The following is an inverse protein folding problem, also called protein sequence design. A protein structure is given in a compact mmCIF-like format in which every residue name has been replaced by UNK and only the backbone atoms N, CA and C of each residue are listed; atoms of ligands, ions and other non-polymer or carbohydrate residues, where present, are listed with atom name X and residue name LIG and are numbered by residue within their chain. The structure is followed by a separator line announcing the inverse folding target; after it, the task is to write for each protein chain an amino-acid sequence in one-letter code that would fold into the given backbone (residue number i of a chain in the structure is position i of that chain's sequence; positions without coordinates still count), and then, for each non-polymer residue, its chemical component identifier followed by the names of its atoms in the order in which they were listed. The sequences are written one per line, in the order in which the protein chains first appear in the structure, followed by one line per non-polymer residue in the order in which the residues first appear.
data_IF_527127193629
#
_entry.id   IF_527127193629
#
_cell.length_a   1.000
_cell.length_b   1.000
_cell.length_c   1.000
_cell.angle_alpha   90.00
_cell.angle_beta   90.00
_cell.angle_gamma   90.00
#
_symmetry.space_group_name_H-M   'P 1'
#
loop_
_entity.id
_entity.type
_entity.pdbx_description
1 polymer ?
#
# COMPACT_ATOMS: atom_id res chain seq x y z
N UNK A 1 -11.40 41.83 -40.27
CA UNK A 1 -11.76 40.43 -41.12
C UNK A 1 -10.80 39.66 -40.04
N UNK A 2 -10.99 39.06 -39.02
CA UNK A 2 -10.60 37.79 -38.24
C UNK A 2 -10.79 36.68 -39.32
N UNK A 3 -9.67 35.63 -39.43
CA UNK A 3 -9.54 34.43 -40.04
C UNK A 3 -10.15 33.38 -39.55
N UNK A 4 -11.27 33.04 -39.95
CA UNK A 4 -11.79 31.83 -39.36
C UNK A 4 -10.78 30.54 -39.24
N UNK A 5 -10.98 30.00 -37.73
CA UNK A 5 -10.03 28.94 -37.90
C UNK A 5 -10.09 27.80 -38.42
N UNK A 6 -9.29 27.56 -39.60
CA UNK A 6 -9.42 26.01 -40.41
C UNK A 6 -9.84 24.71 -39.60
N UNK A 7 -10.42 23.96 -40.04
CA UNK A 7 -10.92 23.06 -39.65
C UNK A 7 -9.99 21.60 -38.65
N UNK A 8 -8.61 22.01 -39.17
CA UNK A 8 -7.75 20.99 -38.83
C UNK A 8 -6.90 21.88 -37.14
N UNK A 9 -7.50 23.30 -37.23
CA UNK A 9 -6.94 24.12 -35.71
C UNK A 9 -7.69 23.76 -35.11
N UNK A 10 -9.10 23.52 -35.30
CA UNK A 10 -10.17 23.25 -34.53
C UNK A 10 -9.82 21.82 -34.17
N UNK A 11 -9.55 20.94 -34.84
CA UNK A 11 -9.34 19.49 -34.35
C UNK A 11 -8.19 19.16 -33.46
N UNK A 12 -7.21 19.91 -33.93
CA UNK A 12 -6.06 20.25 -32.66
C UNK A 12 -6.24 20.47 -31.00
N UNK A 13 -6.66 21.51 -31.12
CA UNK A 13 -7.72 22.39 -29.72
C UNK A 13 -8.30 21.46 -29.06
N UNK A 14 -9.25 20.66 -29.92
CA UNK A 14 -10.22 20.27 -29.38
C UNK A 14 -9.58 18.39 -28.48
N UNK A 15 -8.22 18.12 -29.72
CA UNK A 15 -7.37 16.89 -29.15
C UNK A 15 -6.36 17.56 -27.69
N UNK A 16 -5.88 18.67 -27.58
CA UNK A 16 -5.26 19.04 -26.64
C UNK A 16 -6.34 19.26 -25.47
N UNK A 17 -7.32 19.74 -25.55
CA UNK A 17 -8.47 19.88 -24.75
C UNK A 17 -8.94 18.49 -23.83
N UNK A 18 -8.78 17.45 -24.47
CA UNK A 18 -9.48 16.22 -24.63
C UNK A 18 -8.20 15.57 -23.69
N UNK A 19 -6.95 15.72 -24.15
CA UNK A 19 -5.59 15.08 -23.37
C UNK A 19 -5.58 15.89 -22.06
N UNK A 20 -5.75 17.30 -21.76
CA UNK A 20 -5.60 17.98 -20.68
C UNK A 20 -6.78 17.48 -19.54
N UNK A 21 -8.09 17.05 -20.15
CA UNK A 21 -9.08 16.42 -19.31
C UNK A 21 -8.55 14.94 -19.00
N UNK A 22 -8.22 14.23 -20.07
CA UNK A 22 -7.58 12.92 -19.27
C UNK A 22 -6.84 13.13 -18.49
N UNK A 23 -5.74 13.97 -18.46
CA UNK A 23 -4.87 14.32 -17.14
C UNK A 23 -5.74 14.51 -15.82
N UNK A 24 -6.68 14.76 -15.55
CA UNK A 24 -7.49 14.91 -14.46
C UNK A 24 -8.38 13.42 -14.18
N UNK A 25 -8.16 12.78 -14.47
CA UNK A 25 -8.70 11.77 -14.06
C UNK A 25 -7.88 11.14 -12.69
N UNK A 26 -7.62 11.32 -11.88
CA UNK A 26 -7.25 11.10 -10.66
C UNK A 26 -7.65 9.62 -10.22
N UNK A 27 -6.84 8.79 -10.37
CA UNK A 27 -7.96 7.27 -9.57
C UNK A 27 -8.25 7.61 -7.79
N UNK A 28 -9.38 7.67 -7.55
CA UNK A 28 -9.83 7.97 -6.14
C UNK A 28 -8.53 7.28 -5.49
N UNK A 29 -7.85 7.78 -4.71
CA UNK A 29 -7.28 7.74 -3.45
C UNK A 29 -7.19 7.40 -2.22
N UNK A 30 -7.56 5.71 -1.59
CA UNK A 30 -7.14 5.71 0.08
C UNK A 30 -6.07 5.11 0.28
N UNK A 31 -5.76 5.45 1.57
CA UNK A 31 -4.39 5.58 2.36
C UNK A 31 -4.37 3.85 3.44
N UNK A 32 -3.65 3.42 3.24
CA UNK A 32 -3.23 2.08 3.83
C UNK A 32 -3.69 2.07 5.44
N UNK A 33 -4.63 0.75 6.08
CA UNK A 33 -4.80 0.83 7.20
C UNK A 33 -3.70 -0.37 7.24
N UNK A 34 -2.68 0.13 8.13
CA UNK A 34 -2.06 -1.53 9.09
C UNK A 34 -1.79 -1.93 10.33
N UNK A 35 -2.20 -3.62 10.25
CA UNK A 35 -2.14 -3.68 11.28
C UNK A 35 -0.82 -5.16 11.52
N UNK A 36 -0.28 -5.40 12.61
CA UNK A 36 0.74 -5.64 12.67
C UNK A 36 0.34 -6.35 14.06
N UNK A 37 0.61 -7.72 13.95
CA UNK A 37 -0.14 -9.14 14.91
C UNK A 37 0.27 -9.75 14.72
N UNK A 38 1.12 -10.87 16.12
CA UNK A 38 0.85 -12.41 15.93
C UNK A 38 -0.09 -13.07 15.79
N UNK A 39 0.11 -14.41 14.94
CA UNK A 39 -0.92 -15.57 15.04
C UNK A 39 -1.73 -15.86 16.04
N UNK A 40 -0.82 -16.42 16.86
CA UNK A 40 -1.17 -16.99 18.01
C UNK A 40 -0.46 -16.31 19.31
N UNK A 41 -1.16 -16.25 20.77
CA UNK A 41 -0.27 -15.45 21.80
C UNK A 41 0.68 -15.46 21.71
N UNK A 42 1.32 -14.07 21.76
CA UNK A 42 3.11 -13.93 21.99
C UNK A 42 3.11 -15.03 23.41
N UNK A 43 4.38 -15.66 23.26
CA UNK A 43 5.20 -16.06 24.42
C UNK A 43 6.81 -15.94 23.98
N UNK A 44 7.60 -15.31 24.48
CA UNK A 44 9.01 -15.18 24.23
C UNK A 44 9.36 -16.76 24.12
N UNK A 45 10.16 -17.04 23.11
CA UNK A 45 10.94 -17.98 22.97
C UNK A 45 10.16 -19.46 22.32
N UNK A 46 8.83 -18.96 21.78
CA UNK A 46 8.43 -19.53 21.19
C UNK A 46 8.08 -19.48 19.83
N UNK A 47 8.16 -20.26 19.25
CA UNK A 47 7.86 -20.00 17.32
C UNK A 47 6.14 -19.85 17.57
N UNK A 48 5.51 -18.91 16.28
CA UNK A 48 4.63 -18.01 16.13
C UNK A 48 4.63 -17.26 14.64
N UNK A 49 3.86 -17.17 14.14
CA UNK A 49 3.83 -15.94 12.80
C UNK A 49 3.65 -14.39 12.74
N UNK A 50 4.17 -14.14 12.44
CA UNK A 50 4.48 -12.35 12.34
C UNK A 50 3.19 -12.21 11.03
N UNK A 51 2.24 -11.27 11.36
CA UNK A 51 1.14 -10.83 10.62
C UNK A 51 1.45 -9.15 10.29
N UNK A 52 1.41 -8.60 8.71
CA UNK A 52 1.43 -7.34 8.65
C UNK A 52 -0.02 -7.61 7.87
N UNK A 53 -1.00 -7.38 7.99
CA UNK A 53 -2.42 -6.94 7.01
C UNK A 53 -2.82 -5.70 6.80
N UNK A 54 -2.75 -5.13 5.29
CA UNK A 54 -2.81 -4.30 5.00
C UNK A 54 -3.65 -4.05 4.13
N UNK A 55 -4.74 -2.55 4.29
CA UNK A 55 -6.00 -3.17 3.85
C UNK A 55 -6.60 -1.69 3.69
N UNK A 56 -7.86 -1.11 2.72
CA UNK A 56 -8.18 0.03 2.29
C UNK A 56 -7.57 1.38 1.75
N UNK A 57 -6.32 0.54 0.94
CA UNK A 57 -5.38 1.19 -0.01
C UNK A 57 -6.10 1.16 -1.22
N UNK A 58 -5.47 2.45 -2.15
CA UNK A 58 -5.79 2.05 -3.27
C UNK A 58 -5.34 3.03 -4.08
N UNK A 59 -4.56 3.14 -5.32
CA UNK A 59 -4.59 2.62 -6.38
C UNK A 59 -3.86 0.79 -5.73
N UNK A 60 -4.02 -0.31 -6.69
CA UNK A 60 -3.19 -1.69 -6.13
C UNK A 60 -1.81 -1.82 -5.69
N UNK A 61 -1.15 -0.67 -6.60
CA UNK A 61 0.70 -0.97 -6.22
C UNK A 61 0.67 -0.56 -4.82
N UNK A 62 1.95 -1.33 -4.40
CA UNK A 62 2.07 -1.22 -2.87
C UNK A 62 3.62 -2.01 -2.13
N UNK A 63 4.29 -1.70 -1.86
CA UNK A 63 5.10 -2.28 -1.21
C UNK A 63 4.89 -2.67 0.46
N UNK A 64 5.15 -3.73 0.74
CA UNK A 64 4.66 -4.24 1.89
C UNK A 64 6.01 -5.21 2.79
N UNK A 65 6.40 -4.92 3.27
CA UNK A 65 7.96 -5.28 4.22
C UNK A 65 7.55 -5.95 6.11
N UNK A 66 7.86 -6.60 6.42
CA UNK A 66 8.34 -6.94 7.64
C UNK A 66 9.89 -7.26 7.63
N UNK A 67 9.83 -6.23 9.08
CA UNK A 67 11.39 -6.39 9.45
C UNK A 67 11.82 -6.98 10.90
N UNK A 68 12.47 -7.70 10.81
CA UNK A 68 13.55 -7.51 11.92
C UNK A 68 14.55 -6.04 12.34
N UNK A 69 14.81 -5.99 13.37
CA UNK A 69 15.57 -4.77 14.07
C UNK A 69 16.04 -4.28 12.65
N UNK A 70 14.77 -3.49 11.99
CA UNK A 70 14.93 -2.80 10.65
C UNK A 70 15.80 -3.28 9.48
N UNK A 71 15.32 -4.63 9.34
CA UNK A 71 16.12 -5.48 8.38
C UNK A 71 15.08 -6.05 7.82
N UNK A 72 14.95 -6.39 6.33
CA UNK A 72 13.74 -6.70 5.77
C UNK A 72 13.96 -9.07 6.36
N UNK A 73 13.09 -9.26 6.37
CA UNK A 73 12.22 -10.74 6.52
C UNK A 73 12.34 -11.31 5.44
N UNK A 74 12.67 -12.82 4.70
CA UNK A 74 12.03 -13.25 3.98
C UNK A 74 10.24 -13.58 4.37
N UNK A 75 9.13 -13.14 3.56
CA UNK A 75 7.78 -13.25 3.94
C UNK A 75 7.21 -13.94 2.64
N UNK A 76 6.07 -14.18 3.07
CA UNK A 76 5.25 -14.51 1.94
C UNK A 76 3.98 -13.81 2.10
N UNK A 77 3.30 -13.43 1.03
CA UNK A 77 2.32 -12.44 0.77
C UNK A 77 1.14 -13.38 -0.14
N UNK A 78 -0.52 -12.86 0.34
CA UNK A 78 -0.80 -13.65 -0.15
C UNK A 78 -1.55 -13.00 -1.55
N UNK A 79 -2.31 -13.59 -2.73
CA UNK A 79 -3.08 -12.51 -3.83
C UNK A 79 -3.79 -11.61 -3.34
N UNK A 80 -3.84 -10.32 -3.85
CA UNK A 80 -4.08 -9.38 -3.95
C UNK A 80 -5.78 -9.66 -4.13
N UNK A 81 -6.09 -8.89 -3.60
CA UNK A 81 -7.90 -9.28 -3.21
C UNK A 81 -8.59 -7.66 -2.65
N UNK A 82 -9.77 -7.53 -2.81
CA UNK A 82 -10.21 -6.05 -2.87
C UNK A 82 -11.61 -6.30 -2.01
N UNK A 83 -11.92 -5.51 -1.30
CA UNK A 83 -13.34 -5.60 -0.37
C UNK A 83 -14.28 -5.07 -1.42
N UNK A 84 -16.03 -4.79 -0.68
CA UNK A 84 -16.80 -4.25 -1.57
C UNK A 84 -16.92 -2.78 -2.07
N UNK A 85 -16.14 -2.13 -1.13
CA UNK A 85 -15.92 -0.16 -1.29
C UNK A 85 -14.53 -0.39 -2.22
N UNK A 86 -14.32 -1.60 -3.02
CA UNK A 86 -13.20 -1.45 -4.41
C UNK A 86 -11.58 -1.48 -3.89
N UNK A 87 -11.77 -1.00 -2.73
CA UNK A 87 -10.30 -1.08 -2.10
C UNK A 87 -9.85 -2.10 -1.83
N UNK A 88 -8.24 -2.26 -1.55
CA UNK A 88 -7.51 -3.23 -1.80
C UNK A 88 -7.05 -3.47 0.02
N UNK A 89 -6.72 -5.18 -0.15
CA UNK A 89 -5.86 -5.82 0.72
C UNK A 89 -4.95 -6.65 0.71
N UNK A 90 -3.84 -7.20 1.51
CA UNK A 90 -2.90 -8.48 1.32
C UNK A 90 -2.63 -8.24 2.77
N UNK A 91 -2.11 -9.06 3.12
CA UNK A 91 -1.72 -9.96 4.20
C UNK A 91 -0.19 -10.62 3.80
N UNK A 92 1.12 -9.57 4.61
CA UNK A 92 2.41 -10.07 4.34
C UNK A 92 2.91 -10.84 5.92
N UNK A 93 2.98 -12.14 5.50
CA UNK A 93 3.57 -13.18 6.84
C UNK A 93 4.77 -13.82 6.72
N UNK A 94 5.30 -13.51 8.15
CA UNK A 94 6.53 -14.58 7.97
C UNK A 94 7.05 -15.30 9.49
N UNK A 95 7.06 -16.66 9.79
CA UNK A 95 7.59 -17.00 10.88
C UNK A 95 8.62 -16.39 11.87
N UNK A 96 8.33 -15.89 12.93
CA UNK A 96 9.07 -15.04 13.76
C UNK A 96 8.97 -16.17 14.79
N UNK A 97 10.16 -15.91 16.38
CA UNK A 97 10.11 -16.03 17.58
C UNK A 97 10.23 -14.75 18.27
N UNK A 98 8.91 -14.60 18.99
CA UNK A 98 8.55 -13.16 19.90
C UNK A 98 10.21 -12.67 21.08
N UNK A 99 10.81 -12.08 20.99
CA UNK A 99 11.67 -12.11 22.25
C UNK A 99 12.05 -10.33 22.43
N UNK A 100 12.58 -9.92 23.71
CA UNK A 100 12.35 -8.71 23.91
C UNK A 100 13.73 -7.91 24.06
N UNK A 101 14.51 -8.76 22.90
CA UNK A 101 15.72 -7.97 22.48
C UNK A 101 15.74 -7.58 20.96
N UNK A 102 14.44 -8.17 20.15
CA UNK A 102 14.28 -8.06 18.87
C UNK A 102 13.29 -6.84 18.59
N UNK A 103 12.73 -6.24 17.87
CA UNK A 103 12.05 -5.38 17.41
C UNK A 103 11.56 -5.78 15.84
N UNK A 104 10.21 -6.02 15.88
CA UNK A 104 9.85 -6.45 14.87
C UNK A 104 8.75 -5.52 14.55
N UNK A 105 8.72 -5.07 13.15
CA UNK A 105 7.46 -3.96 12.32
C UNK A 105 7.52 -4.31 10.66
N UNK A 106 6.88 -3.69 10.52
CA UNK A 106 5.71 -3.56 8.96
C UNK A 106 6.09 -2.39 8.43
N UNK A 107 6.98 -2.24 7.49
CA UNK A 107 6.94 -1.46 6.76
C UNK A 107 6.13 -1.06 5.25
N UNK A 108 5.45 -0.22 4.94
CA UNK A 108 4.42 0.02 3.87
C UNK A 108 5.05 1.44 2.74
N UNK A 109 4.85 1.20 1.64
CA UNK A 109 4.97 2.38 1.24
C UNK A 109 4.12 2.36 -0.02
N UNK A 110 3.08 3.30 -0.33
CA UNK A 110 1.60 3.89 -1.50
C UNK A 110 1.94 5.06 -1.74
N UNK A 111 1.55 5.17 -2.65
CA UNK A 111 1.45 6.75 -3.40
C UNK A 111 0.94 7.79 -2.44
N UNK A 112 -0.08 7.03 -1.53
CA UNK A 112 -0.58 8.48 -0.60
C UNK A 112 -0.17 8.49 0.49
N UNK A 113 0.85 7.95 0.93
CA UNK A 113 2.05 8.01 1.58
C UNK A 113 3.15 8.90 1.73
N UNK A 114 3.41 10.16 1.69
CA UNK A 114 4.56 10.84 1.76
C UNK A 114 5.86 10.35 1.98
N UNK A 115 5.63 9.19 3.18
CA UNK A 115 6.78 8.56 3.61
C UNK A 115 6.72 7.38 3.41
N UNK A 116 7.16 6.61 4.06
CA UNK A 116 6.90 4.99 3.91
C UNK A 116 6.93 4.94 5.67
N UNK A 117 5.23 4.70 5.65
CA UNK A 117 5.19 4.25 7.05
C UNK A 117 5.33 2.96 7.81
N UNK A 118 6.06 2.84 8.97
CA UNK A 118 6.73 1.84 9.74
C UNK A 118 5.45 1.71 11.27
N UNK A 119 5.24 0.65 11.29
CA UNK A 119 4.42 -0.04 12.30
C UNK A 119 4.88 -1.09 12.86
N UNK A 120 5.17 -0.86 14.36
CA UNK A 120 6.04 -1.97 15.06
C UNK A 120 4.69 -3.18 15.77
N UNK A 121 5.42 -4.16 15.92
CA UNK A 121 4.53 -4.93 16.71
C UNK A 121 4.48 -5.09 17.49
N UNK A 122 3.50 -5.09 18.58
CA UNK A 122 3.27 -5.36 19.91
C UNK A 122 2.25 -6.08 20.49
N UNK A 123 2.83 -6.98 21.23
CA UNK A 123 2.51 -8.26 22.18
C UNK A 123 0.87 -8.06 22.60
N UNK A 124 0.21 -6.56 22.74
CA UNK A 124 -0.71 -6.50 23.05
C UNK A 124 -1.99 -6.23 21.70
N UNK A 125 -1.23 -5.87 20.79
CA UNK A 125 -2.27 -5.61 19.30
C UNK A 125 -2.78 -7.33 18.71
#
# INVERSE_FOLDING_TARGET
MAPRPGLATAGFLALLLILAAVCRLDAVQHSPKIQVYSRHPAENGKPNFLNCYVSGFHPPEIEIDLLKNGKEMKAEQTDLSFSKDWTFYLLVHTEFTPSEQDEFSCRVKHVTLSEPQIVKWDRDN
#
